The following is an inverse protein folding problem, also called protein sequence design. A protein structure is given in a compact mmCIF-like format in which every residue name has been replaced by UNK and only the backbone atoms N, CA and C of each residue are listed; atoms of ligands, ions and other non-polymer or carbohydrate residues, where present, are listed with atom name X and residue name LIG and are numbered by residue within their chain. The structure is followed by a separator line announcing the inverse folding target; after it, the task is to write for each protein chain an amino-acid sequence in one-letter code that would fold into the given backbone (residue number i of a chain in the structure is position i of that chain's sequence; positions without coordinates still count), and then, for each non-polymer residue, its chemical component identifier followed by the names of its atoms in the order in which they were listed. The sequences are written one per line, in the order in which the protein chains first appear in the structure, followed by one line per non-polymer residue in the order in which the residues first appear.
data_IF_973689883043
#
_entry.id   IF_973689883043
#
_cell.length_a   1.000
_cell.length_b   1.000
_cell.length_c   1.000
_cell.angle_alpha   90.00
_cell.angle_beta   90.00
_cell.angle_gamma   90.00
#
_symmetry.space_group_name_H-M   'P 1'
#
loop_
_entity.id
_entity.type
_entity.pdbx_description
1 polymer ?
#
# COMPACT_ATOMS: atom_id res chain seq x y z
N UNK A 1 -9.80 5.51 18.25
CA UNK A 1 -8.82 4.58 18.16
C UNK A 1 -8.84 3.69 17.20
N UNK A 2 -10.12 3.20 16.72
CA UNK A 2 -10.32 1.91 15.89
C UNK A 2 -9.87 2.73 14.64
N UNK A 3 -9.97 3.65 14.02
CA UNK A 3 -10.15 4.08 12.32
C UNK A 3 -8.09 4.13 12.87
N UNK A 4 -7.66 4.26 13.80
CA UNK A 4 -6.15 4.07 13.86
C UNK A 4 -5.56 2.83 13.68
N UNK A 5 -6.21 1.51 14.72
CA UNK A 5 -6.02 0.07 14.56
C UNK A 5 -6.33 -0.06 13.15
N UNK A 6 -7.55 0.08 12.89
CA UNK A 6 -7.69 -0.17 10.81
C UNK A 6 -6.72 0.03 9.80
N UNK A 7 -6.31 1.39 10.31
CA UNK A 7 -5.01 1.90 9.15
C UNK A 7 -3.63 0.68 9.54
N UNK A 8 -3.73 0.58 11.19
CA UNK A 8 -2.49 0.35 11.37
C UNK A 8 -2.59 -1.03 10.77
N UNK A 9 -3.08 -1.93 10.70
CA UNK A 9 -3.49 -3.52 10.49
C UNK A 9 -3.26 -3.66 8.74
N UNK A 10 -3.83 -2.52 8.30
CA UNK A 10 -3.53 -2.56 6.21
C UNK A 10 -2.26 -1.81 5.91
N UNK A 11 -1.58 -0.48 6.93
CA UNK A 11 -0.32 0.08 6.69
C UNK A 11 0.93 -0.89 6.48
N UNK A 12 1.80 -0.91 5.66
CA UNK A 12 2.89 -0.86 5.70
C UNK A 12 4.01 -0.08 6.51
N UNK A 13 3.45 1.46 6.86
CA UNK A 13 4.21 1.62 8.27
C UNK A 13 4.67 1.37 9.12
N UNK A 14 5.83 0.79 9.23
CA UNK A 14 6.26 0.65 11.35
C UNK A 14 7.17 1.64 12.11
N UNK A 15 6.11 2.07 13.09
CA UNK A 15 7.24 3.45 14.07
C UNK A 15 8.29 2.38 14.45
N UNK A 16 9.55 2.97 14.33
CA UNK A 16 10.63 2.26 15.16
C UNK A 16 11.23 3.13 16.14
N UNK A 17 10.88 3.98 16.84
CA UNK A 17 11.01 4.66 17.88
C UNK A 17 10.47 5.63 18.43
N UNK A 18 10.81 6.31 19.60
CA UNK A 18 10.09 7.27 20.16
C UNK A 18 8.70 7.60 20.49
N UNK A 19 7.86 8.66 21.23
CA UNK A 19 6.66 8.60 21.22
C UNK A 19 5.23 7.88 20.15
N UNK A 20 5.98 7.77 18.82
CA UNK A 20 4.96 7.19 17.49
C UNK A 20 5.18 5.49 18.01
N UNK A 21 6.49 4.92 18.57
CA UNK A 21 5.80 3.37 18.69
C UNK A 21 5.29 3.10 19.92
N UNK A 22 5.44 4.04 20.70
CA UNK A 22 4.51 3.86 22.35
C UNK A 22 3.26 4.06 21.69
N UNK A 23 2.48 4.84 20.97
CA UNK A 23 1.48 5.47 20.82
C UNK A 23 1.09 4.30 19.87
N UNK A 24 1.48 3.32 18.80
CA UNK A 24 1.70 2.53 17.96
C UNK A 24 1.36 1.22 19.23
N UNK A 25 1.94 0.62 20.07
CA UNK A 25 2.45 -0.38 21.13
C UNK A 25 0.59 -0.34 21.86
N UNK A 26 0.27 1.00 22.49
CA UNK A 26 -0.86 1.09 22.71
C UNK A 26 -2.13 0.88 22.07
N UNK A 27 -2.10 1.17 20.60
CA UNK A 27 -3.03 0.52 19.70
C UNK A 27 -3.08 -1.02 19.59
N UNK A 28 -1.93 -1.60 19.78
CA UNK A 28 -1.88 -3.09 19.61
C UNK A 28 -2.14 -3.65 20.88
N UNK A 29 -2.25 -2.85 21.84
CA UNK A 29 -2.89 -3.28 23.47
C UNK A 29 -4.48 -3.02 23.68
N UNK A 30 -4.74 -2.09 22.62
CA UNK A 30 -6.46 -1.80 22.37
C UNK A 30 -6.63 -0.94 23.06
N UNK A 31 -6.11 -0.32 23.58
CA UNK A 31 -6.46 0.98 24.48
C UNK A 31 -7.51 2.19 23.58
N UNK A 32 -8.19 3.16 24.23
CA UNK A 32 -9.38 3.89 23.58
C UNK A 32 -7.90 5.20 23.50
N UNK A 33 -8.35 6.07 23.05
CA UNK A 33 -8.26 7.51 22.73
C UNK A 33 -7.66 7.88 24.18
N UNK A 34 -8.44 7.99 25.26
CA UNK A 34 -8.61 8.70 26.47
C UNK A 34 -7.70 8.27 27.09
N UNK A 35 -7.14 6.62 27.41
CA UNK A 35 -6.54 5.85 27.86
C UNK A 35 -5.26 6.13 27.57
N UNK A 36 -5.08 6.04 26.29
CA UNK A 36 -3.58 6.27 25.33
C UNK A 36 -2.91 8.00 25.78
N UNK A 37 -4.20 8.77 26.01
CA UNK A 37 -3.99 10.44 26.36
C UNK A 37 -3.63 10.44 28.02
N UNK A 38 -3.97 9.69 28.38
CA UNK A 38 -3.73 10.05 30.17
C UNK A 38 -2.36 8.92 30.43
N UNK A 39 -1.93 7.94 29.79
CA UNK A 39 -0.40 7.54 29.65
C UNK A 39 0.61 8.42 28.93
N UNK A 40 -0.09 9.10 27.71
CA UNK A 40 1.25 10.00 27.66
C UNK A 40 1.48 11.29 28.92
N UNK A 41 0.14 11.70 28.65
CA UNK A 41 0.18 12.92 30.37
C UNK A 41 1.14 12.31 31.77
N UNK A 42 0.66 10.88 32.08
CA UNK A 42 1.70 9.93 32.92
C UNK A 42 3.03 10.90 32.62
N UNK A 43 3.40 10.13 31.38
CA UNK A 43 5.00 10.04 30.62
C UNK A 43 5.31 11.92 30.82
N UNK A 44 4.37 12.78 31.56
CA UNK A 44 4.78 14.07 31.58
C UNK A 44 4.70 15.08 29.82
N UNK A 45 3.90 14.51 29.27
CA UNK A 45 3.61 14.81 27.71
C UNK A 45 1.98 15.88 28.38
N UNK A 46 2.18 16.94 27.80
CA UNK A 46 0.79 17.90 27.61
C UNK A 46 -0.52 17.33 26.70
N UNK A 47 -0.98 17.59 26.53
CA UNK A 47 -2.96 16.93 25.76
C UNK A 47 -2.56 17.67 24.23
N UNK A 48 -1.84 18.59 23.81
CA UNK A 48 -1.17 18.77 22.53
C UNK A 48 -0.51 18.55 22.14
N UNK A 49 0.57 18.17 22.85
CA UNK A 49 1.88 16.75 22.17
C UNK A 49 0.99 15.54 21.69
N UNK A 50 0.19 14.90 22.72
CA UNK A 50 -0.68 13.58 22.31
C UNK A 50 -1.01 13.82 20.81
N UNK A 51 -2.23 14.52 21.06
CA UNK A 51 -2.85 15.05 19.59
C UNK A 51 -2.12 15.29 18.45
N UNK A 52 -0.50 15.82 18.75
CA UNK A 52 0.49 16.31 17.30
C UNK A 52 0.79 14.91 17.59
N UNK A 53 1.27 14.00 17.91
CA UNK A 53 1.83 12.27 17.80
C UNK A 53 0.85 11.68 17.28
N UNK A 54 -0.67 11.60 18.14
CA UNK A 54 -1.70 11.21 17.37
C UNK A 54 -1.92 11.45 15.62
N UNK A 55 -1.93 12.76 14.92
CA UNK A 55 -2.21 13.28 14.40
C UNK A 55 -0.83 12.47 12.89
N UNK A 56 0.45 12.82 13.77
CA UNK A 56 0.92 12.33 13.18
C UNK A 56 1.08 10.59 12.68
N UNK A 57 1.08 10.30 13.62
CA UNK A 57 0.56 8.39 13.08
C UNK A 57 -0.07 8.22 12.01
N UNK A 58 -1.19 8.72 12.72
CA UNK A 58 -2.38 8.60 11.36
C UNK A 58 -1.92 8.94 9.85
N UNK A 59 -0.68 9.93 10.04
CA UNK A 59 -0.69 10.54 8.75
C UNK A 59 0.27 9.45 8.07
N UNK A 60 1.37 9.28 8.67
CA UNK A 60 2.35 8.26 8.71
C UNK A 60 1.81 6.43 8.41
N UNK A 61 0.70 5.87 9.23
CA UNK A 61 -0.01 4.93 8.70
C UNK A 61 -0.75 4.96 7.77
N UNK A 62 -1.44 6.31 6.96
CA UNK A 62 -2.34 6.31 5.60
C UNK A 62 -1.01 6.82 4.69
N UNK A 63 0.04 7.21 5.18
CA UNK A 63 0.99 7.21 3.43
C UNK A 63 1.73 5.55 3.19
N UNK A 64 1.52 4.86 4.53
CA UNK A 64 2.40 3.07 4.40
C UNK A 64 0.97 2.74 3.43
N UNK A 65 -0.50 3.04 3.80
CA UNK A 65 -1.56 2.32 2.64
C UNK A 65 -1.24 3.17 1.34
N UNK A 66 -1.41 4.31 1.31
CA UNK A 66 -1.45 4.43 0.01
C UNK A 66 0.23 4.12 -1.27
N UNK A 67 1.19 3.70 -0.09
CA UNK A 67 2.26 3.35 -0.91
C UNK A 67 2.36 1.81 -1.25
N UNK A 68 1.21 1.11 -0.27
CA UNK A 68 1.01 -0.64 -0.90
C UNK A 68 0.15 -0.15 -1.68
N UNK A 69 -1.24 -0.07 -2.14
CA UNK A 69 -1.88 0.67 -2.92
C UNK A 69 -1.20 1.10 -4.38
N UNK A 70 -0.63 1.23 -4.44
CA UNK A 70 0.27 1.87 -5.51
C UNK A 70 1.47 1.25 -6.02
N UNK A 71 2.02 0.26 -4.84
CA UNK A 71 3.43 -0.70 -5.41
C UNK A 71 2.44 -1.88 -6.14
N UNK A 72 1.30 -2.10 -6.10
CA UNK A 72 0.64 -3.34 -6.44
C UNK A 72 0.03 -2.48 -7.61
N UNK A 73 -0.43 -1.28 -8.24
CA UNK A 73 -0.11 -0.69 -8.71
C UNK A 73 0.40 -0.40 -10.19
N UNK A 74 1.63 -0.17 -9.81
CA UNK A 74 2.94 -0.04 -10.34
C UNK A 74 3.41 -1.57 -11.30
N UNK A 75 2.90 -2.59 -10.40
CA UNK A 75 3.04 -4.06 -10.96
C UNK A 75 2.35 -4.61 -11.83
N UNK A 76 0.95 -3.81 -11.79
CA UNK A 76 -0.13 -4.26 -12.48
C UNK A 76 -0.19 -3.48 -14.08
N UNK A 77 0.17 -2.16 -13.32
CA UNK A 77 0.92 -0.86 -14.97
C UNK A 77 1.35 -1.89 -15.66
N UNK A 78 2.67 -2.22 -15.05
CA UNK A 78 4.01 -2.80 -15.52
C UNK A 78 3.37 -4.27 -16.62
N UNK A 79 2.52 -4.79 -16.24
CA UNK A 79 2.09 -6.10 -16.80
C UNK A 79 1.62 -6.07 -17.80
N UNK A 80 0.47 -5.06 -17.75
CA UNK A 80 -0.98 -4.44 -18.55
C UNK A 80 0.05 -3.41 -19.96
N UNK A 81 1.08 -3.00 -19.63
CA UNK A 81 1.51 -2.17 -20.96
C UNK A 81 2.63 -3.57 -21.59
N UNK A 82 3.16 -4.35 -20.91
CA UNK A 82 3.61 -5.53 -21.57
C UNK A 82 2.79 -6.22 -22.34
N UNK A 83 1.74 -6.96 -21.64
CA UNK A 83 0.78 -7.81 -22.63
C UNK A 83 0.08 -6.67 -23.92
N UNK A 84 -0.29 -5.11 -23.76
CA UNK A 84 -0.65 -4.77 -24.73
C UNK A 84 0.62 -4.70 -26.00
N UNK A 85 1.73 -4.05 -25.56
CA UNK A 85 2.95 -4.39 -26.59
C UNK A 85 2.88 -5.54 -27.44
N UNK A 86 2.98 -7.01 -26.28
CA UNK A 86 3.01 -8.31 -27.07
C UNK A 86 1.38 -8.06 -28.28
N UNK A 87 0.64 -8.02 -27.94
CA UNK A 87 -1.09 -7.90 -28.53
C UNK A 87 -0.69 -7.21 -29.82
N UNK A 88 0.06 -6.12 -29.40
CA UNK A 88 0.20 -5.25 -30.77
C UNK A 88 1.36 -5.90 -31.57
N UNK A 89 2.21 -6.57 -31.05
CA UNK A 89 3.09 -6.96 -31.78
C UNK A 89 2.39 -8.25 -32.99
N UNK A 90 1.64 -8.67 -32.13
CA UNK A 90 1.22 -10.23 -32.80
C UNK A 90 0.42 -9.26 -34.15
N UNK A 91 -0.88 -8.60 -33.83
CA UNK A 91 -1.17 -7.88 -35.08
C UNK A 91 -0.90 -7.35 -35.85
N UNK A 92 0.08 -6.54 -35.78
CA UNK A 92 1.26 -6.22 -36.73
C UNK A 92 1.80 -7.67 -37.67
N UNK A 93 2.34 -8.74 -37.17
CA UNK A 93 2.48 -9.89 -37.84
C UNK A 93 1.57 -10.56 -38.94
N UNK A 94 0.25 -10.62 -37.53
CA UNK A 94 -0.39 -10.97 -38.96
C UNK A 94 -1.16 -10.48 -39.79
N UNK A 95 -1.02 -8.62 -40.09
CA UNK A 95 -1.21 -8.17 -40.80
C UNK A 95 -0.40 -7.85 -41.72
N UNK A 96 0.77 -7.93 -41.77
CA UNK A 96 2.00 -7.89 -42.49
C UNK A 96 2.17 -9.74 -43.82
N UNK A 97 0.95 -10.46 -43.14
CA UNK A 97 0.91 -11.14 -43.81
C UNK A 97 1.79 -12.81 -43.03
N UNK A 98 2.56 -12.38 -41.67
CA UNK A 98 3.70 -13.30 -41.12
C UNK A 98 2.77 -14.12 -40.19
N UNK A 99 1.71 -14.70 -40.52
CA UNK A 99 0.40 -15.31 -39.82
C UNK A 99 1.39 -16.50 -39.04
N UNK A 100 2.26 -17.27 -39.55
CA UNK A 100 3.25 -18.41 -39.21
C UNK A 100 3.58 -17.90 -38.15
N UNK A 101 4.36 -16.95 -38.07
CA UNK A 101 5.06 -16.55 -36.67
C UNK A 101 4.20 -15.86 -35.62
N UNK A 102 2.83 -15.29 -35.96
CA UNK A 102 2.02 -14.20 -35.79
C UNK A 102 1.05 -14.96 -34.47
N UNK A 103 0.65 -15.86 -35.20
CA UNK A 103 -0.54 -17.24 -34.28
C UNK A 103 0.08 -17.70 -33.34
N UNK A 104 0.93 -18.37 -33.22
CA UNK A 104 1.56 -18.94 -32.25
C UNK A 104 2.37 -17.65 -30.65
N UNK A 105 2.97 -16.50 -31.60
CA UNK A 105 2.76 -15.91 -30.29
C UNK A 105 1.88 -15.23 -30.15
N UNK A 106 0.71 -14.40 -30.63
CA UNK A 106 -0.63 -14.40 -29.89
C UNK A 106 -1.02 -15.25 -28.99
N UNK A 107 -1.13 -16.46 -29.21
CA UNK A 107 -1.63 -17.94 -28.18
C UNK A 107 -1.01 -17.69 -26.86
N UNK A 108 0.32 -17.72 -26.91
CA UNK A 108 1.26 -16.90 -26.20
C UNK A 108 1.00 -15.97 -25.27
N UNK A 109 0.51 -14.65 -25.73
CA UNK A 109 0.29 -13.81 -25.25
C UNK A 109 -1.43 -13.63 -24.36
N UNK A 110 -2.27 -14.39 -25.24
CA UNK A 110 -3.79 -14.84 -24.55
C UNK A 110 -2.90 -15.70 -23.26
N UNK A 111 -2.24 -17.04 -23.20
CA UNK A 111 -2.08 -17.82 -22.57
C UNK A 111 -1.99 -17.18 -20.87
N UNK A 112 -0.48 -16.37 -21.46
CA UNK A 112 0.12 -14.94 -20.00
C UNK A 112 -1.20 -14.21 -19.60
N UNK A 113 -1.97 -13.92 -20.02
CA UNK A 113 -2.89 -12.68 -19.92
C UNK A 113 -3.94 -13.89 -18.54
N UNK A 114 -4.46 -14.79 -19.00
CA UNK A 114 -5.28 -16.01 -18.17
C UNK A 114 -4.17 -15.87 -17.18
#
# INVERSE_FOLDING_TARGET
MDRLIELAEISTYRPTGGNLLKLFEMLGEGMNREEAKIKFQEQGANAQYFNVIYNKLSSKLTEGVLLNSFKDYSLFRKRYFKLLKDFTACKIMIHIGDKINGIPEAEKVVRKAL
#
